data_IF_808114870679
#
_entry.id   IF_808114870679
#
_cell.length_a   1.000
_cell.length_b   1.000
_cell.length_c   1.000
_cell.angle_alpha   90.00
_cell.angle_beta   90.00
_cell.angle_gamma   90.00
#
_symmetry.space_group_name_H-M   'P 1'
#
loop_
_entity.id
_entity.type
_entity.pdbx_description
1 polymer ?
#
# COMPACT_ATOMS: atom_id res chain seq x y z
N UNK A 1 -16.73 -21.97 -5.81
CA UNK A 1 -16.74 -20.71 -5.80
C UNK A 1 -17.97 -19.95 -5.46
N UNK A 2 -18.13 -19.53 -4.17
CA UNK A 2 -19.55 -18.85 -3.28
C UNK A 2 -19.56 -17.22 -3.78
N UNK A 3 -20.17 -17.09 -4.65
CA UNK A 3 -20.35 -15.67 -4.95
C UNK A 3 -21.36 -14.78 -3.58
N UNK A 4 -20.76 -14.10 -2.71
CA UNK A 4 -20.84 -13.45 -1.82
C UNK A 4 -21.55 -12.24 -2.52
N UNK A 5 -23.01 -11.97 -2.90
CA UNK A 5 -23.01 -10.67 -3.77
C UNK A 5 -24.30 -10.28 -2.71
N UNK A 6 -23.45 -9.74 -1.86
CA UNK A 6 -24.43 -8.53 -1.00
C UNK A 6 -24.01 -7.33 -1.21
N UNK A 7 -24.27 -6.57 -1.84
CA UNK A 7 -24.12 -5.37 -2.69
C UNK A 7 -24.12 -4.30 -1.59
N UNK A 8 -24.64 -4.57 -0.43
CA UNK A 8 -24.67 -3.65 0.64
C UNK A 8 -23.96 -3.27 1.37
N UNK A 9 -22.42 -4.45 1.73
CA UNK A 9 -21.46 -4.11 2.46
C UNK A 9 -20.27 -4.25 2.32
N UNK A 10 -20.48 -3.82 0.44
CA UNK A 10 -18.92 -3.46 0.21
C UNK A 10 -18.79 -2.02 0.62
N UNK A 11 -19.91 -1.49 -0.41
CA UNK A 11 -20.01 0.08 -0.05
C UNK A 11 -19.51 0.61 1.02
N UNK A 12 -20.36 0.30 2.16
CA UNK A 12 -19.78 0.77 3.80
C UNK A 12 -18.78 0.15 3.87
N UNK A 13 -18.20 -0.75 3.66
CA UNK A 13 -16.43 -1.02 4.02
C UNK A 13 -15.70 -0.21 3.30
N UNK A 14 -16.11 0.17 2.31
CA UNK A 14 -14.90 1.11 1.32
C UNK A 14 -15.19 2.32 1.78
N UNK A 15 -16.16 2.88 1.91
CA UNK A 15 -16.21 4.00 2.97
C UNK A 15 -15.28 4.04 3.98
N UNK A 16 -15.23 3.18 4.76
CA UNK A 16 -14.61 3.38 6.24
C UNK A 16 -13.61 2.63 6.16
N UNK A 17 -12.73 2.46 5.32
CA UNK A 17 -11.58 1.04 4.92
C UNK A 17 -10.72 1.84 5.42
N UNK A 18 -10.27 3.42 5.21
CA UNK A 18 -8.95 4.21 5.55
C UNK A 18 -8.14 3.36 4.34
N UNK A 19 -6.54 3.26 5.20
CA UNK A 19 -5.57 2.86 4.51
C UNK A 19 -5.46 1.54 4.02
N UNK A 20 -6.73 0.51 4.05
CA UNK A 20 -6.95 -0.69 3.42
C UNK A 20 -7.88 -0.83 2.69
N UNK A 21 -8.39 0.13 1.97
CA UNK A 21 -9.12 0.58 0.73
C UNK A 21 -7.95 0.26 -0.57
N UNK A 22 -8.42 -0.57 -1.81
CA UNK A 22 -7.74 -0.15 -2.68
C UNK A 22 -7.46 1.06 -3.32
N UNK A 23 -6.16 1.08 -4.03
CA UNK A 23 -5.76 1.88 -5.05
C UNK A 23 -6.70 2.60 -5.98
N UNK A 24 -7.42 3.25 -5.78
CA UNK A 24 -8.66 3.40 -7.17
C UNK A 24 -8.19 4.10 -8.44
N UNK A 25 -8.19 3.09 -9.21
CA UNK A 25 -7.88 3.51 -10.69
C UNK A 25 -8.98 4.68 -11.29
N UNK A 26 -8.37 5.81 -11.21
CA UNK A 26 -8.43 6.81 -11.58
C UNK A 26 -8.82 6.98 -13.20
N UNK A 27 -10.22 6.49 -14.04
CA UNK A 27 -10.13 6.71 -15.65
C UNK A 27 -9.60 8.22 -16.24
N UNK A 28 -8.55 8.13 -17.02
CA UNK A 28 -8.62 9.58 -17.53
C UNK A 28 -9.40 11.02 -17.51
N UNK A 29 -9.35 11.38 -16.47
CA UNK A 29 -9.90 12.64 -16.35
C UNK A 29 -9.24 14.04 -15.53
N UNK A 30 -7.77 13.27 -16.16
CA UNK A 30 -6.46 14.63 -15.95
C UNK A 30 -6.54 15.28 -16.84
N UNK A 31 -6.97 16.60 -16.55
CA UNK A 31 -6.97 17.67 -17.25
C UNK A 31 -5.61 18.63 -16.84
N UNK A 32 -5.00 18.85 -17.91
CA UNK A 32 -3.37 19.97 -17.57
C UNK A 32 -4.43 20.88 -17.38
N UNK A 33 -3.90 21.96 -16.18
CA UNK A 33 -5.00 23.14 -16.06
C UNK A 33 -4.94 24.06 -16.83
N UNK A 34 -3.79 24.31 -17.61
CA UNK A 34 -3.20 25.39 -18.74
C UNK A 34 -2.89 24.82 -19.81
N UNK A 35 -3.24 25.23 -21.03
CA UNK A 35 -2.81 24.95 -22.37
C UNK A 35 -1.42 25.43 -22.75
N UNK A 36 -1.04 26.20 -21.78
CA UNK A 36 -0.19 26.91 -22.07
C UNK A 36 1.42 26.12 -21.25
N UNK A 37 1.47 25.57 -20.66
CA UNK A 37 2.33 24.57 -19.81
C UNK A 37 3.11 23.81 -20.29
N UNK A 38 4.39 23.60 -20.70
CA UNK A 38 4.99 22.04 -21.01
C UNK A 38 5.76 21.70 -19.51
N UNK A 39 5.29 20.36 -19.49
CA UNK A 39 5.91 19.87 -18.11
C UNK A 39 7.33 19.37 -18.05
N UNK A 40 8.38 19.90 -17.65
CA UNK A 40 9.89 19.27 -17.46
C UNK A 40 10.13 18.66 -16.86
N UNK A 41 9.74 18.51 -15.54
CA UNK A 41 9.64 17.28 -14.20
C UNK A 41 8.85 16.93 -13.79
N UNK A 42 9.07 15.79 -12.98
CA UNK A 42 7.97 15.11 -12.03
C UNK A 42 9.19 14.66 -10.74
N UNK A 43 8.14 14.95 -9.84
CA UNK A 43 8.54 14.42 -8.29
C UNK A 43 7.47 13.91 -8.05
N UNK A 44 7.60 12.40 -7.92
CA UNK A 44 6.76 11.25 -7.43
C UNK A 44 7.03 11.01 -6.16
N UNK A 45 6.40 11.44 -4.85
CA UNK A 45 5.99 10.38 -3.50
C UNK A 45 5.49 9.64 -3.26
N UNK A 46 5.42 8.23 -3.29
CA UNK A 46 4.61 7.22 -3.21
C UNK A 46 5.00 6.68 -1.97
N UNK A 47 3.99 6.07 -1.45
CA UNK A 47 4.04 4.95 -0.23
C UNK A 47 3.98 3.18 -1.16
N UNK A 48 4.54 2.52 -0.38
CA UNK A 48 4.23 1.37 -0.60
C UNK A 48 3.06 0.66 -0.95
N UNK A 49 3.20 -0.02 -2.57
CA UNK A 49 1.62 -0.84 -2.39
C UNK A 49 0.47 -1.79 -1.38
N UNK A 50 -0.08 -1.92 -1.58
CA UNK A 50 -1.24 -3.09 -1.17
C UNK A 50 0.21 -4.40 -0.37
N UNK A 51 -0.12 -4.64 1.00
CA UNK A 51 0.86 -5.23 1.40
C UNK A 51 -0.21 -6.33 2.79
N UNK A 52 0.57 -7.77 2.99
CA UNK A 52 -0.15 -8.69 4.13
C UNK A 52 0.36 -7.69 4.98
N UNK A 53 -0.44 -8.14 6.37
CA UNK A 53 -0.45 -7.29 7.95
C UNK A 53 0.93 -7.43 7.93
N UNK A 54 1.26 -6.49 9.00
CA UNK A 54 2.72 -6.61 9.61
C UNK A 54 3.17 -7.66 10.64
N UNK A 55 1.74 -8.61 11.49
CA UNK A 55 1.93 -9.39 12.39
C UNK A 55 0.36 -10.26 12.07
N UNK A 56 0.63 -11.44 12.69
CA UNK A 56 -0.58 -12.16 13.24
C UNK A 56 -1.08 -11.73 14.30
N UNK A 57 -1.37 -10.81 15.25
CA UNK A 57 -1.40 -10.84 16.75
C UNK A 57 -2.88 -10.39 16.90
N UNK A 58 -3.75 -9.60 15.87
CA UNK A 58 -4.97 -9.44 15.92
C UNK A 58 -5.86 -10.21 15.01
N UNK A 59 -5.45 -10.92 14.13
CA UNK A 59 -6.28 -12.45 13.42
C UNK A 59 -5.79 -13.62 14.93
N UNK A 60 -4.82 -13.93 15.46
CA UNK A 60 -4.58 -14.76 16.83
C UNK A 60 -5.42 -14.63 17.82
N UNK A 61 -5.57 -13.41 18.10
CA UNK A 61 -6.34 -12.69 19.00
C UNK A 61 -8.05 -13.30 18.89
N UNK A 62 -8.36 -13.26 18.00
CA UNK A 62 -9.40 -13.02 16.96
C UNK A 62 -10.03 -14.81 16.96
N UNK A 63 -9.14 -15.38 16.46
CA UNK A 63 -9.03 -17.03 16.69
C UNK A 63 -9.10 -17.60 18.07
N UNK A 64 -8.19 -17.43 18.97
CA UNK A 64 -8.21 -17.54 20.47
C UNK A 64 -9.43 -17.64 21.00
N UNK A 65 -10.53 -16.78 20.74
CA UNK A 65 -11.52 -16.11 21.26
C UNK A 65 -12.76 -16.98 20.81
N UNK A 66 -12.70 -17.37 19.41
CA UNK A 66 -13.68 -18.08 18.37
C UNK A 66 -12.93 -19.90 19.10
N UNK A 67 -12.06 -19.98 19.46
CA UNK A 67 -11.70 -21.57 19.23
C UNK A 67 -12.37 -21.89 21.18
N UNK A 68 -11.99 -20.92 21.98
CA UNK A 68 -12.82 -20.53 23.13
C UNK A 68 -14.38 -20.85 22.98
N UNK A 69 -14.94 -20.53 22.31
CA UNK A 69 -16.39 -20.31 22.10
C UNK A 69 -16.74 -21.53 21.71
N UNK A 70 -15.90 -22.14 20.83
CA UNK A 70 -15.91 -23.28 19.78
C UNK A 70 -16.10 -24.52 21.34
N UNK A 71 -14.47 -24.40 22.02
CA UNK A 71 -14.92 -25.57 23.34
C UNK A 71 -15.47 -25.62 24.01
N UNK A 72 -16.62 -24.48 24.40
CA UNK A 72 -17.63 -24.13 25.27
C UNK A 72 -19.03 -24.37 24.62
N UNK A 73 -19.41 -24.60 23.71
CA UNK A 73 -20.48 -24.98 22.71
C UNK A 73 -21.40 -23.62 22.69
N UNK A 74 -20.69 -22.93 22.10
CA UNK A 74 -21.65 -21.49 22.48
C UNK A 74 -21.39 -20.65 20.98
N UNK A 75 -20.81 -20.86 20.02
CA UNK A 75 -20.37 -20.88 18.79
C UNK A 75 -21.75 -20.96 18.29
N UNK A 76 -22.27 -19.58 17.58
CA UNK A 76 -23.40 -19.45 16.24
C UNK A 76 -22.87 -20.48 14.99
N UNK A 77 -23.30 -20.17 13.77
CA UNK A 77 -23.30 -20.76 12.72
C UNK A 77 -22.12 -20.10 11.91
N UNK A 78 -22.32 -18.62 11.78
CA UNK A 78 -21.84 -17.59 11.87
C UNK A 78 -20.28 -17.39 12.37
N UNK A 79 -20.14 -18.05 13.40
CA UNK A 79 -19.38 -18.21 14.53
C UNK A 79 -18.32 -19.22 13.89
N UNK A 80 -18.57 -20.01 13.71
CA UNK A 80 -17.94 -21.08 12.66
C UNK A 80 -17.44 -21.14 11.80
N UNK A 81 -18.32 -20.55 10.66
CA UNK A 81 -17.32 -19.93 9.35
C UNK A 81 -16.67 -18.67 9.46
N UNK A 82 -16.82 -18.08 10.38
CA UNK A 82 -15.52 -17.10 10.91
C UNK A 82 -14.50 -17.47 11.16
N UNK A 83 -14.01 -18.97 11.93
CA UNK A 83 -13.00 -19.57 12.68
C UNK A 83 -12.79 -19.76 11.37
N UNK A 84 -13.29 -20.81 10.75
CA UNK A 84 -12.43 -21.26 9.34
C UNK A 84 -12.29 -20.58 8.55
N UNK A 85 -12.28 -18.73 8.36
CA UNK A 85 -12.28 -18.03 7.41
C UNK A 85 -11.12 -17.24 8.28
N UNK A 86 -10.55 -17.28 9.05
CA UNK A 86 -9.62 -17.21 10.17
C UNK A 86 -8.15 -17.69 10.41
N UNK A 87 -8.80 -19.08 10.56
CA UNK A 87 -7.73 -19.90 10.05
C UNK A 87 -6.94 -20.22 9.00
N UNK A 88 -8.20 -20.39 7.61
CA UNK A 88 -7.25 -20.25 6.34
C UNK A 88 -6.59 -18.64 6.08
N UNK A 89 -6.96 -17.98 6.44
CA UNK A 89 -6.17 -16.64 6.34
C UNK A 89 -5.11 -16.74 7.31
N UNK A 90 -4.97 -17.23 8.07
CA UNK A 90 -3.81 -17.33 9.00
C UNK A 90 -2.25 -18.61 8.17
N UNK A 91 -3.42 -19.18 7.87
CA UNK A 91 -2.15 -20.25 7.13
C UNK A 91 -1.79 -19.93 5.65
N UNK A 92 -2.48 -18.70 4.93
CA UNK A 92 -2.11 -18.09 3.79
C UNK A 92 -1.10 -17.07 4.02
N UNK A 93 -1.35 -16.40 5.61
CA UNK A 93 -0.42 -15.41 5.44
C UNK A 93 0.87 -15.68 6.57
N UNK A 94 1.17 -17.15 6.70
CA UNK A 94 2.44 -17.62 7.18
C UNK A 94 3.57 -17.04 6.24
N UNK A 95 4.39 -16.64 7.08
CA UNK A 95 5.64 -16.36 6.38
C UNK A 95 5.71 -15.24 5.40
N UNK A 96 4.48 -14.74 5.11
CA UNK A 96 4.13 -12.98 4.41
C UNK A 96 4.05 -11.98 5.01
N UNK A 97 4.26 -11.88 6.28
CA UNK A 97 4.09 -10.79 7.12
C UNK A 97 4.70 -9.43 6.84
N UNK A 98 3.97 -8.37 6.38
CA UNK A 98 4.89 -7.23 6.26
C UNK A 98 5.20 -6.99 4.75
N UNK A 99 5.31 -8.32 4.02
CA UNK A 99 5.74 -8.16 3.05
C UNK A 99 4.62 -7.86 1.91
N UNK A 100 5.13 -6.95 0.56
CA UNK A 100 4.54 -6.57 -0.67
C UNK A 100 3.60 -7.45 -1.40
N UNK A 101 2.59 -7.19 -1.60
CA UNK A 101 1.47 -8.59 -2.27
C UNK A 101 1.71 -8.28 -3.74
N UNK A 102 1.14 -9.27 -4.21
CA UNK A 102 0.95 -8.99 -6.04
C UNK A 102 -0.11 -7.84 -6.47
N UNK A 103 -0.95 -7.89 -5.29
CA UNK A 103 -2.14 -6.26 -5.65
C UNK A 103 -0.98 -5.45 -5.92
N UNK A 104 -0.25 -5.47 -4.85
CA UNK A 104 0.76 -3.83 -4.52
C UNK A 104 1.41 -3.71 -5.37
N UNK A 105 2.15 -4.63 -6.17
CA UNK A 105 2.89 -4.71 -7.46
C UNK A 105 2.18 -4.19 -8.94
N UNK A 106 1.19 -4.62 -8.81
CA UNK A 106 0.27 -4.25 -9.77
C UNK A 106 -0.38 -2.74 -9.37
N UNK A 107 -0.47 -2.08 -8.35
CA UNK A 107 -0.73 -1.13 -7.81
C UNK A 107 0.04 0.22 -8.62
N UNK A 108 1.74 -0.36 -8.25
CA UNK A 108 2.98 0.39 -8.44
C UNK A 108 2.99 0.56 -9.84
N UNK A 109 2.80 -1.01 -10.69
CA UNK A 109 2.86 -0.89 -11.98
C UNK A 109 1.83 0.25 -12.49
N UNK A 110 0.70 0.10 -12.39
CA UNK A 110 -0.50 1.06 -12.71
C UNK A 110 -0.03 2.22 -13.05
N UNK A 111 0.24 2.79 -11.53
CA UNK A 111 0.68 4.08 -11.20
C UNK A 111 1.57 4.35 -12.18
N UNK A 112 3.10 3.55 -12.59
CA UNK A 112 3.92 4.22 -13.32
C UNK A 112 3.51 4.39 -15.06
N UNK A 113 2.56 3.48 -14.97
CA UNK A 113 1.86 3.35 -16.38
C UNK A 113 0.88 4.64 -16.73
N UNK A 114 0.15 4.56 -16.14
CA UNK A 114 -0.43 6.07 -16.29
C UNK A 114 0.06 7.78 -16.23
N UNK A 115 1.01 7.41 -14.88
CA UNK A 115 2.23 8.40 -15.26
C UNK A 115 2.70 8.48 -16.55
N UNK A 116 3.68 7.78 -17.38
CA UNK A 116 3.89 7.87 -19.03
C UNK A 116 2.85 7.98 -19.77
N UNK A 117 1.37 7.49 -19.60
CA UNK A 117 0.60 8.15 -20.18
C UNK A 117 0.32 9.70 -20.26
N UNK A 118 0.08 9.89 -19.13
CA UNK A 118 -0.17 11.51 -18.81
C UNK A 118 0.79 12.33 -19.35
N UNK A 119 2.35 11.68 -19.11
CA UNK A 119 3.27 12.80 -19.08
C UNK A 119 4.38 12.53 -20.27
N UNK A 120 4.01 11.83 -21.52
CA UNK A 120 4.93 11.02 -22.75
C UNK A 120 6.10 12.16 -22.66
N UNK A 121 6.18 13.15 -22.60
CA UNK A 121 7.39 13.73 -23.26
C UNK A 121 8.46 13.83 -22.15
N UNK A 122 8.15 13.57 -20.54
CA UNK A 122 9.21 13.66 -19.55
C UNK A 122 9.83 12.25 -19.92
N UNK A 123 8.89 11.40 -20.49
CA UNK A 123 9.82 9.72 -20.70
C UNK A 123 10.02 9.41 -22.17
N UNK A 124 10.36 10.97 -22.92
CA UNK A 124 10.92 10.25 -24.22
C UNK A 124 12.46 10.20 -24.11
N UNK A 125 12.69 9.30 -25.34
CA UNK A 125 14.15 9.10 -25.47
C UNK A 125 14.79 8.54 -24.14
N UNK A 126 16.14 8.49 -23.79
CA UNK A 126 16.86 8.43 -22.87
C UNK A 126 16.58 9.37 -21.47
N UNK A 127 15.18 9.74 -21.17
CA UNK A 127 15.21 10.54 -19.56
C UNK A 127 15.93 9.77 -18.99
N UNK A 128 16.28 10.95 -17.89
CA UNK A 128 17.07 10.01 -16.81
C UNK A 128 15.95 10.12 -15.46
N UNK A 129 15.76 9.02 -14.83
CA UNK A 129 14.48 8.07 -13.66
C UNK A 129 15.62 8.35 -12.70
N UNK A 130 15.38 8.76 -11.65
CA UNK A 130 16.69 9.00 -10.47
C UNK A 130 15.13 8.27 -9.26
N UNK A 131 15.55 7.39 -8.49
CA UNK A 131 14.46 6.56 -7.86
C UNK A 131 15.01 6.36 -6.44
N UNK A 132 14.40 6.14 -5.75
CA UNK A 132 15.07 5.92 -3.76
C UNK A 132 13.91 5.47 -2.98
N UNK A 133 14.48 4.35 -2.06
CA UNK A 133 13.57 3.56 -1.18
C UNK A 133 14.55 3.71 -0.21
N UNK A 134 13.36 3.81 1.14
CA UNK A 134 13.72 3.14 2.23
C UNK A 134 14.67 1.72 2.43
N UNK A 135 15.44 1.26 3.53
CA UNK A 135 15.65 -0.11 3.39
C UNK A 135 14.91 -1.22 3.35
N UNK A 136 13.37 -0.72 3.74
CA UNK A 136 12.51 -1.76 3.65
C UNK A 136 11.87 -2.75 2.90
N UNK A 137 11.84 -3.89 3.25
CA UNK A 137 11.58 -4.59 1.40
C UNK A 137 10.59 -4.33 0.93
N UNK A 138 9.46 -3.98 1.35
CA UNK A 138 8.26 -3.50 0.57
C UNK A 138 8.59 -2.03 0.38
N UNK A 139 9.27 -1.66 0.70
CA UNK A 139 9.25 -0.25 -0.54
C UNK A 139 10.22 -0.22 -1.34
N UNK A 140 11.18 -1.31 -1.67
CA UNK A 140 12.35 -1.59 -2.45
C UNK A 140 11.77 -2.92 -3.02
N UNK A 141 10.91 -3.45 -3.31
CA UNK A 141 9.72 -3.72 -4.19
C UNK A 141 8.59 -3.20 -5.02
N UNK A 142 8.51 -2.33 -3.67
CA UNK A 142 6.98 -1.60 -4.71
C UNK A 142 7.92 -0.47 -5.53
N UNK A 143 9.16 0.33 -5.66
CA UNK A 143 10.12 1.14 -6.15
C UNK A 143 10.47 0.13 -7.57
N UNK A 144 10.76 -1.09 -7.41
CA UNK A 144 11.19 -2.02 -8.24
C UNK A 144 10.02 -2.38 -9.14
N UNK A 145 8.80 -2.59 -8.38
CA UNK A 145 7.75 -2.60 -9.54
C UNK A 145 7.23 -1.44 -10.75
N UNK A 146 7.17 -0.20 -9.47
CA UNK A 146 7.24 1.08 -10.16
C UNK A 146 8.27 1.11 -11.67
N UNK A 147 9.71 0.90 -11.62
CA UNK A 147 10.30 0.79 -12.30
C UNK A 147 10.64 -0.24 -13.47
N UNK A 148 10.18 -1.43 -13.40
CA UNK A 148 9.55 -2.19 -13.64
C UNK A 148 9.00 -2.02 -15.12
N UNK A 149 7.57 -1.99 -14.99
CA UNK A 149 6.87 -0.97 -15.89
C UNK A 149 7.48 0.52 -16.67
N UNK A 150 7.95 1.05 -15.75
CA UNK A 150 8.38 2.46 -16.59
C UNK A 150 9.64 1.33 -17.89
N UNK A 151 10.49 0.53 -17.40
CA UNK A 151 11.41 -0.18 -18.15
C UNK A 151 10.53 -0.75 -19.68
N UNK A 152 9.49 -1.63 -19.14
CA UNK A 152 8.77 -2.19 -20.06
C UNK A 152 7.81 -1.41 -21.36
N UNK A 153 7.79 0.00 -21.03
CA UNK A 153 6.95 0.66 -21.45
C UNK A 153 8.04 1.54 -22.88
N UNK A 154 9.19 2.01 -22.07
CA UNK A 154 10.42 2.70 -22.48
C UNK A 154 11.89 2.13 -22.42
N UNK A 155 13.10 1.41 -23.09
CA UNK A 155 13.85 0.38 -22.69
C UNK A 155 15.11 1.45 -22.48
N UNK A 156 14.99 2.78 -23.12
CA UNK A 156 16.44 3.39 -23.32
C UNK A 156 16.22 4.69 -22.11
N UNK A 157 15.29 4.12 -21.03
CA UNK A 157 15.44 5.19 -20.05
C UNK A 157 16.91 4.79 -19.20
N UNK A 158 17.27 5.49 -18.19
CA UNK A 158 18.21 5.49 -17.82
C UNK A 158 18.06 5.62 -16.46
N UNK A 159 17.91 4.74 -15.78
CA UNK A 159 17.62 4.79 -14.79
C UNK A 159 18.96 4.65 -13.85
N UNK A 160 18.60 5.30 -12.42
CA UNK A 160 19.09 5.58 -11.45
C UNK A 160 18.23 4.99 -10.05
N UNK A 161 18.43 3.67 -9.22
CA UNK A 161 17.77 2.88 -8.72
C UNK A 161 18.57 2.72 -7.22
N UNK A 162 18.52 3.64 -5.82
CA UNK A 162 19.07 3.58 -5.03
C UNK A 162 18.21 2.94 -3.88
N UNK A 163 18.50 2.52 -2.54
CA UNK A 163 18.21 2.19 -1.18
C UNK A 163 18.69 2.46 -0.23
N UNK A 164 18.45 2.25 0.85
CA UNK A 164 18.56 2.25 2.23
C UNK A 164 18.64 3.31 3.16
N UNK A 165 19.02 3.15 4.48
CA UNK A 165 18.62 4.02 5.58
C UNK A 165 19.49 5.56 5.34
N UNK A 166 20.79 5.57 4.52
CA UNK A 166 21.22 6.93 4.07
C UNK A 166 19.77 8.07 3.89
N UNK A 167 18.59 7.40 3.12
CA UNK A 167 17.66 8.15 3.10
C UNK A 167 16.14 8.03 4.27
N UNK A 168 16.93 7.75 5.14
CA UNK A 168 16.04 7.73 6.16
C UNK A 168 15.18 9.37 6.40
N UNK A 169 16.50 10.06 6.72
CA UNK A 169 15.78 11.75 7.12
C UNK A 169 14.99 12.35 6.25
N UNK A 170 15.12 12.35 4.71
CA UNK A 170 14.10 12.63 3.83
C UNK A 170 12.38 11.56 4.00
N UNK A 171 12.84 9.78 3.86
CA UNK A 171 12.00 9.37 3.67
C UNK A 171 11.26 8.66 5.11
N UNK A 172 11.74 8.57 5.93
CA UNK A 172 11.69 8.14 7.36
C UNK A 172 11.41 9.37 8.37
N UNK A 173 11.72 10.87 8.04
CA UNK A 173 11.40 11.29 9.04
C UNK A 173 10.79 11.78 10.10
N UNK A 174 9.29 10.88 9.96
CA UNK A 174 8.37 10.95 11.26
C UNK A 174 8.99 10.03 12.63
N UNK A 175 9.82 8.84 11.62
CA UNK A 175 10.56 7.95 13.43
C UNK A 175 11.98 8.78 13.65
N UNK A 176 12.60 9.67 13.04
CA UNK A 176 13.71 10.00 13.30
C UNK A 176 13.72 11.34 14.19
N UNK A 177 13.01 12.69 13.31
CA UNK A 177 12.68 13.79 13.87
C UNK A 177 11.89 13.66 15.28
N UNK A 178 13.08 14.71 15.85
CA UNK A 178 12.73 14.06 17.44
C UNK A 178 11.29 15.31 18.03
N UNK A 179 11.29 16.39 17.45
CA UNK A 179 10.24 16.91 18.02
C UNK A 179 9.23 16.44 17.22
N UNK A 180 8.51 15.79 16.00
CA UNK A 180 7.86 15.35 15.55
C UNK A 180 7.37 14.21 16.15
N UNK A 181 8.51 13.24 16.78
CA UNK A 181 8.03 11.95 17.75
C UNK A 181 7.64 12.41 18.54
N UNK A 182 7.89 13.29 19.39
CA UNK A 182 7.14 13.84 20.64
C UNK A 182 5.90 14.30 20.14
N UNK A 183 5.84 15.45 19.18
CA UNK A 183 4.61 15.96 19.45
C UNK A 183 3.52 14.73 19.44
N UNK A 184 3.93 13.71 18.47
CA UNK A 184 3.01 12.22 17.96
C UNK A 184 2.44 11.27 19.26
N UNK A 185 4.08 11.22 20.53
CA UNK A 185 3.47 10.64 21.22
C UNK A 185 2.84 11.53 22.59
N UNK A 186 3.05 12.58 22.82
CA UNK A 186 3.08 13.43 23.88
C UNK A 186 2.24 14.88 23.33
N UNK A 187 1.48 15.23 22.30
CA UNK A 187 0.97 16.34 21.90
C UNK A 187 -0.28 16.51 22.41
N UNK A 188 -0.80 17.61 22.66
CA UNK A 188 -2.19 17.66 23.29
C UNK A 188 -3.43 17.15 22.24
N UNK A 189 -3.26 16.58 21.40
CA UNK A 189 -4.79 16.33 20.55
C UNK A 189 -4.88 14.52 21.02
N UNK A 190 -4.35 14.45 22.29
CA UNK A 190 -4.09 13.60 22.97
C UNK A 190 -5.46 12.96 23.68
N UNK A 191 -5.32 14.67 24.44
CA UNK A 191 -6.77 15.19 25.81
C UNK A 191 -7.94 15.10 24.42
N UNK A 192 -8.42 14.88 23.22
CA UNK A 192 -9.60 14.91 22.32
C UNK A 192 -9.83 13.46 22.37
N UNK A 193 -8.93 12.79 22.54
CA UNK A 193 -9.37 11.39 21.84
C UNK A 193 -9.71 10.41 23.49
N UNK A 194 -9.23 10.80 24.68
CA UNK A 194 -9.89 10.03 25.67
C UNK A 194 -10.96 10.82 26.59
#
# INVERSE_FOLDING_TARGET
FYSISSVWGQDVIKQYAGTAMLYPVQEDSFHLSTSDMVPFYINHLGRHGARFPTSGKALDKAKEALILGQQENRLTTDGKILLSILQHLSDSFEGQWGKLSVLGELEQKGIAGRMMRHYPQLFSNSAKVEAIATYVPRCINSMDAFLTRLMLDNPSLRIQRNEGRQYDDILRFFDLNKSYVNYKNNGDWLSIYE
#
